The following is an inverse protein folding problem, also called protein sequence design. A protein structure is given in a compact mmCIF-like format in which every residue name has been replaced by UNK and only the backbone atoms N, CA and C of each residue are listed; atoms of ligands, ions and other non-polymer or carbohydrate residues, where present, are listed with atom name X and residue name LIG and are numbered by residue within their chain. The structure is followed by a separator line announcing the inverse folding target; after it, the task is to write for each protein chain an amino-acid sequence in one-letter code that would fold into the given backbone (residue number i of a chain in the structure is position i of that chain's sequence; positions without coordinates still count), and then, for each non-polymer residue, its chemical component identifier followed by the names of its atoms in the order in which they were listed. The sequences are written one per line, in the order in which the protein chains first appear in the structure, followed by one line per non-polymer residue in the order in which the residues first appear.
data_IF_561136386312
#
_entry.id   IF_561136386312
#
_cell.length_a   1.000
_cell.length_b   1.000
_cell.length_c   1.000
_cell.angle_alpha   90.00
_cell.angle_beta   90.00
_cell.angle_gamma   90.00
#
_symmetry.space_group_name_H-M   'P 1'
#
loop_
_entity.id
_entity.type
_entity.pdbx_description
1 polymer ?
#
# COMPACT_ATOMS: atom_id res chain seq x y z
N UNK A 1 36.02 12.70 -43.91
CA UNK A 1 35.62 12.72 -45.28
C UNK A 1 35.19 13.83 -45.34
N UNK A 2 35.03 14.75 -46.52
CA UNK A 2 34.93 16.20 -47.07
C UNK A 2 33.55 16.12 -47.69
N UNK A 3 32.88 16.89 -47.17
CA UNK A 3 31.06 17.33 -47.36
C UNK A 3 31.23 16.96 -49.01
N UNK A 4 32.05 17.90 -49.69
CA UNK A 4 32.73 17.54 -51.01
C UNK A 4 32.33 16.18 -52.16
N UNK A 5 32.91 14.95 -50.98
CA UNK A 5 32.93 13.94 -51.28
C UNK A 5 31.34 12.97 -51.53
N UNK A 6 30.56 13.68 -50.88
CA UNK A 6 29.41 13.55 -50.51
C UNK A 6 28.47 14.07 -51.46
N UNK A 7 28.67 15.28 -51.98
CA UNK A 7 28.06 16.33 -53.12
C UNK A 7 28.40 15.75 -54.53
N UNK A 8 29.46 15.72 -54.51
CA UNK A 8 29.85 14.57 -56.31
C UNK A 8 29.72 13.39 -56.58
N UNK A 9 29.69 12.54 -55.27
CA UNK A 9 28.61 11.33 -55.08
C UNK A 9 26.35 11.26 -55.39
N UNK A 10 26.30 12.54 -54.81
CA UNK A 10 24.87 12.39 -55.31
C UNK A 10 24.42 13.69 -56.75
N UNK A 11 25.82 13.93 -57.11
CA UNK A 11 25.19 14.65 -58.07
C UNK A 11 25.61 13.86 -59.50
N UNK A 12 26.96 12.78 -59.45
CA UNK A 12 26.93 11.77 -60.18
C UNK A 12 25.45 10.70 -60.21
N UNK A 13 24.48 10.31 -59.18
CA UNK A 13 24.07 9.28 -59.01
C UNK A 13 22.52 9.63 -58.55
N UNK A 14 21.92 10.76 -59.28
CA UNK A 14 20.92 11.33 -58.56
C UNK A 14 19.53 10.60 -58.07
N UNK A 15 19.15 9.36 -59.25
CA UNK A 15 18.27 8.40 -58.55
C UNK A 15 18.88 7.54 -57.82
N UNK A 16 19.98 7.38 -56.87
CA UNK A 16 20.50 6.71 -55.40
C UNK A 16 20.42 7.03 -54.74
N UNK A 17 20.51 8.47 -54.50
CA UNK A 17 20.32 9.75 -53.62
C UNK A 17 18.75 9.99 -53.07
N UNK A 18 17.62 9.86 -54.07
CA UNK A 18 16.47 9.95 -53.68
C UNK A 18 16.08 8.82 -52.94
N UNK A 19 16.42 7.79 -53.76
CA UNK A 19 16.33 6.13 -53.07
C UNK A 19 16.54 5.90 -51.58
N UNK A 20 17.91 5.70 -50.98
CA UNK A 20 18.40 5.70 -50.18
C UNK A 20 17.82 7.50 -49.14
N UNK A 21 17.28 8.52 -49.37
CA UNK A 21 16.53 9.08 -48.50
C UNK A 21 15.24 9.10 -48.37
N UNK A 22 14.53 7.94 -49.30
CA UNK A 22 12.90 7.59 -48.89
C UNK A 22 13.66 6.54 -48.00
N UNK A 23 14.46 5.75 -48.25
CA UNK A 23 14.45 4.40 -46.95
C UNK A 23 14.92 4.74 -45.53
N UNK A 24 15.41 6.15 -45.60
CA UNK A 24 16.15 6.25 -44.55
C UNK A 24 14.48 7.51 -43.94
N UNK A 25 13.67 7.95 -44.79
CA UNK A 25 12.72 8.39 -44.23
C UNK A 25 11.32 7.51 -43.67
N UNK A 26 11.91 6.10 -44.40
CA UNK A 26 10.41 5.13 -43.82
C UNK A 26 11.46 4.48 -42.44
N UNK A 27 12.83 4.21 -42.31
CA UNK A 27 13.27 3.31 -41.59
C UNK A 27 13.29 4.29 -40.14
N UNK A 28 13.11 6.02 -40.17
CA UNK A 28 12.88 6.92 -39.34
C UNK A 28 11.43 6.58 -39.03
N UNK A 29 10.61 6.42 -39.62
CA UNK A 29 8.88 6.80 -39.66
C UNK A 29 9.24 5.03 -38.52
N UNK A 30 9.62 4.43 -39.27
CA UNK A 30 9.21 3.18 -38.31
C UNK A 30 10.48 2.96 -37.14
N UNK A 31 11.16 3.50 -36.48
CA UNK A 31 11.84 3.67 -35.10
C UNK A 31 10.69 4.48 -34.39
N UNK A 32 10.52 6.10 -35.15
CA UNK A 32 9.86 6.73 -34.25
C UNK A 32 8.24 6.23 -33.44
N UNK A 33 7.61 5.52 -34.07
CA UNK A 33 6.54 4.61 -33.95
C UNK A 33 6.90 3.07 -33.24
N UNK A 34 8.26 2.63 -33.30
CA UNK A 34 8.45 1.24 -32.43
C UNK A 34 8.89 1.58 -31.05
N UNK A 35 9.73 2.44 -30.87
CA UNK A 35 10.26 2.69 -29.50
C UNK A 35 9.38 3.39 -28.60
N UNK A 36 8.32 4.31 -28.76
CA UNK A 36 7.41 4.36 -27.81
C UNK A 36 6.30 3.16 -27.97
N UNK A 37 6.38 2.80 -29.00
CA UNK A 37 5.37 1.25 -28.67
C UNK A 37 5.76 0.03 -27.91
N UNK A 38 7.25 -0.05 -27.97
CA UNK A 38 8.14 -0.73 -26.91
C UNK A 38 8.03 -0.40 -25.40
N UNK A 39 8.50 1.07 -25.19
CA UNK A 39 8.42 1.68 -24.52
C UNK A 39 7.25 1.43 -23.70
N UNK A 40 5.85 1.80 -23.94
CA UNK A 40 4.68 1.56 -23.67
C UNK A 40 4.15 -0.07 -23.11
N UNK A 41 4.58 -1.23 -23.95
CA UNK A 41 4.61 -2.63 -23.60
C UNK A 41 5.35 -2.45 -21.97
N UNK A 42 6.49 -2.25 -22.04
CA UNK A 42 7.72 -2.46 -21.04
C UNK A 42 6.64 -1.43 -19.54
N UNK A 43 6.58 -0.37 -19.93
CA UNK A 43 5.74 0.54 -18.65
C UNK A 43 4.51 -0.29 -18.48
N UNK A 44 3.45 -0.63 -19.63
CA UNK A 44 2.53 -1.77 -18.55
C UNK A 44 2.75 -3.07 -17.63
N UNK A 45 3.65 -3.40 -18.22
CA UNK A 45 4.12 -4.90 -17.55
C UNK A 45 4.96 -4.20 -16.30
N UNK A 46 5.85 -2.87 -15.99
CA UNK A 46 6.42 -2.75 -14.66
C UNK A 46 5.30 -1.86 -13.92
N UNK A 47 4.45 -1.27 -14.63
CA UNK A 47 3.07 -0.95 -13.71
C UNK A 47 2.29 -2.00 -13.23
N UNK A 48 2.24 -3.18 -14.02
CA UNK A 48 1.29 -4.33 -13.00
C UNK A 48 1.80 -4.82 -12.33
N UNK A 49 3.40 -4.80 -12.19
CA UNK A 49 3.95 -5.60 -11.11
C UNK A 49 4.32 -4.62 -10.05
N UNK A 50 4.45 -3.05 -10.05
CA UNK A 50 4.31 -2.27 -8.83
C UNK A 50 2.72 -2.14 -8.48
N UNK A 51 1.94 -2.58 -8.94
CA UNK A 51 0.78 -2.98 -8.23
C UNK A 51 0.05 -3.59 -7.36
N UNK A 52 0.93 -4.94 -7.70
CA UNK A 52 1.24 -6.00 -7.10
C UNK A 52 1.79 -6.40 -6.08
N UNK A 53 3.04 -5.60 -6.20
CA UNK A 53 4.06 -4.91 -4.72
C UNK A 53 3.52 -3.97 -3.95
N UNK A 54 2.74 -3.07 -4.02
CA UNK A 54 1.86 -1.99 -3.43
C UNK A 54 0.71 -2.83 -2.62
N UNK A 55 -0.01 -3.98 -3.72
CA UNK A 55 -1.08 -4.69 -2.74
C UNK A 55 -0.48 -5.61 -1.49
N UNK A 56 0.37 -6.49 -1.79
CA UNK A 56 1.26 -7.06 -0.87
C UNK A 56 1.67 -5.91 0.30
N UNK A 57 2.33 -5.09 -0.14
CA UNK A 57 2.38 -3.96 0.45
C UNK A 57 1.77 -3.32 2.08
N UNK A 58 0.52 -3.04 1.26
CA UNK A 58 -0.71 -2.53 1.81
C UNK A 58 -1.40 -3.95 2.74
N UNK A 59 -1.41 -4.94 2.45
CA UNK A 59 -1.94 -5.83 3.35
C UNK A 59 -1.01 -6.68 4.59
N UNK A 60 0.57 -6.41 3.79
CA UNK A 60 1.43 -6.78 5.14
C UNK A 60 1.08 -5.49 5.88
N UNK A 61 0.90 -4.23 5.72
CA UNK A 61 0.92 -2.84 6.83
C UNK A 61 -0.20 -3.24 7.49
N UNK A 62 -1.01 -3.37 7.15
CA UNK A 62 -2.56 -3.92 7.86
C UNK A 62 -2.80 -4.59 8.86
N UNK A 63 -1.99 -6.00 8.61
CA UNK A 63 -1.41 -7.04 9.42
C UNK A 63 -1.18 -6.68 10.56
N UNK A 64 0.15 -6.10 10.30
CA UNK A 64 1.17 -5.73 11.61
C UNK A 64 0.57 -3.87 12.21
N UNK A 65 -0.24 -3.14 11.31
CA UNK A 65 -0.78 -2.37 12.05
C UNK A 65 -1.95 -3.18 13.35
N UNK A 66 -2.64 -4.04 13.06
CA UNK A 66 -3.52 -4.86 14.02
C UNK A 66 -2.82 -5.81 14.86
N UNK A 67 -1.75 -6.39 14.62
CA UNK A 67 -1.12 -6.80 15.21
C UNK A 67 0.05 -6.09 16.18
N UNK A 68 -0.02 -4.76 16.36
CA UNK A 68 0.59 -3.76 16.57
C UNK A 68 -0.97 -3.23 18.00
N UNK A 69 -1.78 -2.78 17.52
CA UNK A 69 -3.27 -3.08 18.84
C UNK A 69 -3.14 -4.17 19.47
N UNK A 70 -2.98 -5.41 19.54
CA UNK A 70 -2.98 -6.70 19.80
C UNK A 70 -2.02 -6.58 21.05
N UNK A 71 -1.05 -6.08 20.59
CA UNK A 71 0.24 -5.51 22.21
C UNK A 71 -0.03 -4.48 22.79
N UNK A 72 -0.64 -3.56 22.34
CA UNK A 72 -1.31 -2.27 23.06
C UNK A 72 -2.11 -2.89 24.17
N UNK A 73 -3.53 -3.50 23.26
CA UNK A 73 -4.40 -4.38 24.28
C UNK A 73 -4.39 -5.20 25.24
N UNK A 74 -3.08 -5.95 25.21
CA UNK A 74 -2.55 -7.07 26.23
C UNK A 74 -1.87 -6.10 27.39
N UNK A 75 -0.61 -5.14 26.77
CA UNK A 75 -0.32 -4.01 27.76
C UNK A 75 -1.40 -3.37 28.51
N UNK A 76 -1.86 -2.83 28.20
CA UNK A 76 -3.09 -2.25 29.08
C UNK A 76 -4.14 -3.66 30.01
N UNK A 77 -4.06 -5.06 29.22
CA UNK A 77 -4.62 -6.04 30.67
C UNK A 77 -3.90 -5.99 31.16
N UNK A 78 -2.50 -6.29 31.40
CA UNK A 78 -1.72 -6.93 32.29
C UNK A 78 -1.38 -5.82 33.39
N UNK A 79 -1.53 -4.49 32.63
CA UNK A 79 -0.86 -3.29 33.58
C UNK A 79 -2.02 -3.01 34.42
N UNK A 80 -3.28 -2.95 33.70
CA UNK A 80 -4.63 -2.65 34.19
C UNK A 80 -4.37 -3.36 36.15
N UNK A 81 -4.20 -4.75 36.07
CA UNK A 81 -3.88 -5.59 37.50
C UNK A 81 -2.80 -4.29 38.51
N UNK A 82 -1.88 -3.63 37.95
CA UNK A 82 -1.54 -2.38 39.16
C UNK A 82 -2.07 -1.29 39.18
N UNK A 83 -3.20 -1.14 38.65
CA UNK A 83 -4.00 -0.01 39.50
C UNK A 83 -3.82 1.93 39.56
N UNK A 84 -3.46 2.15 37.96
CA UNK A 84 -2.39 2.85 37.50
C UNK A 84 -3.26 3.42 36.88
N UNK A 85 -4.48 4.87 37.18
CA UNK A 85 -5.22 5.73 35.42
C UNK A 85 -4.13 6.63 35.04
N UNK A 86 -3.29 6.96 35.40
CA UNK A 86 -1.90 7.41 34.55
C UNK A 86 -1.77 6.67 33.06
N UNK A 87 -1.91 5.54 33.19
CA UNK A 87 -1.65 4.73 32.01
C UNK A 87 -2.06 4.60 31.08
N UNK A 88 -3.61 4.24 31.43
CA UNK A 88 -4.59 4.73 29.98
C UNK A 88 -4.37 5.76 29.41
N UNK A 89 -4.40 7.01 30.25
CA UNK A 89 -3.95 8.02 29.11
C UNK A 89 -2.53 7.99 27.99
N UNK A 90 -1.95 7.34 28.57
CA UNK A 90 -0.49 6.78 28.16
C UNK A 90 -1.03 5.67 26.77
N UNK A 91 -1.73 5.26 26.99
CA UNK A 91 -1.85 4.06 25.90
C UNK A 91 -2.80 4.95 24.70
N UNK A 92 -3.73 5.82 25.41
CA UNK A 92 -4.99 6.20 24.33
C UNK A 92 -3.35 7.41 23.05
N UNK A 93 -2.63 7.56 24.00
CA UNK A 93 -1.74 8.64 23.33
C UNK A 93 -1.24 7.59 22.08
N UNK A 94 -0.17 6.52 22.62
CA UNK A 94 -0.25 5.91 21.82
C UNK A 94 -1.22 5.10 20.50
N UNK A 95 -2.23 5.12 21.07
CA UNK A 95 -3.55 4.77 19.66
C UNK A 95 -4.17 5.45 18.76
N UNK A 96 -3.83 6.48 19.76
CA UNK A 96 -4.18 8.05 18.58
C UNK A 96 -2.96 7.98 17.12
N UNK A 97 -1.61 7.78 17.86
CA UNK A 97 -0.69 7.88 16.78
C UNK A 97 -0.68 6.61 16.01
N UNK A 98 -1.41 5.56 16.53
CA UNK A 98 -1.39 4.39 15.96
C UNK A 98 -2.37 4.30 14.45
N UNK A 99 -3.65 5.37 15.09
CA UNK A 99 -4.78 5.76 14.17
C UNK A 99 -4.19 7.20 13.49
N UNK A 100 -3.80 7.61 13.53
CA UNK A 100 -2.86 9.01 12.98
C UNK A 100 -1.63 7.82 11.19
N UNK A 101 -1.26 7.30 12.02
CA UNK A 101 -0.24 6.12 11.36
C UNK A 101 -1.11 5.33 9.82
N UNK A 102 -2.00 4.81 10.40
CA UNK A 102 -3.11 4.28 9.74
C UNK A 102 -3.64 4.91 8.66
N UNK A 103 -4.13 6.26 8.43
CA UNK A 103 -5.09 6.97 8.35
C UNK A 103 -4.18 7.39 6.98
N UNK A 104 -2.84 7.73 7.10
CA UNK A 104 -1.80 8.17 6.26
C UNK A 104 -1.26 7.19 5.45
N UNK A 105 -1.50 5.69 5.97
CA UNK A 105 -0.62 4.25 5.36
C UNK A 105 -1.89 3.93 4.42
N UNK A 106 -3.08 3.87 4.36
CA UNK A 106 -3.76 3.91 3.42
C UNK A 106 -4.35 4.51 2.57
N UNK A 107 -4.18 5.69 2.53
CA UNK A 107 -4.86 6.59 1.59
C UNK A 107 -5.27 6.20 0.21
N UNK A 108 -4.44 5.73 -0.14
CA UNK A 108 -4.23 5.63 -2.04
C UNK A 108 -4.33 4.37 -2.36
N UNK A 109 -4.63 3.07 -1.19
CA UNK A 109 -5.41 1.93 -1.56
C UNK A 109 -6.91 2.01 -2.07
N UNK A 110 -6.87 0.87 -3.10
CA UNK A 110 -8.16 0.96 -3.94
C UNK A 110 -8.80 -0.55 -3.51
N UNK A 111 -8.32 -1.10 -2.97
CA UNK A 111 -9.04 -2.91 -2.58
C UNK A 111 -9.81 -2.72 -1.70
N UNK A 112 -11.40 -3.12 -2.12
CA UNK A 112 -12.20 -2.90 -1.94
C UNK A 112 -12.47 -3.28 -0.03
N UNK A 113 -11.63 -4.68 0.22
CA UNK A 113 -12.25 -5.67 1.49
C UNK A 113 -10.99 -4.81 2.09
N UNK A 114 -10.23 -4.37 1.73
CA UNK A 114 -9.19 -3.34 3.09
C UNK A 114 -9.31 -2.84 3.50
N UNK A 115 -10.21 -1.73 2.06
CA UNK A 115 -11.11 -0.49 3.03
C UNK A 115 -12.02 -0.75 3.69
N UNK A 116 -12.98 -1.48 3.70
CA UNK A 116 -14.14 -1.77 4.33
C UNK A 116 -12.95 -2.43 5.97
N UNK A 117 -11.94 -3.14 5.77
CA UNK A 117 -11.14 -3.75 7.11
C UNK A 117 -10.36 -2.60 8.23
N UNK A 118 -10.13 -1.69 7.13
CA UNK A 118 -9.50 -0.14 7.15
C UNK A 118 -10.60 0.45 8.00
N UNK A 119 -11.75 -0.01 7.59
CA UNK A 119 -12.98 1.40 8.24
C UNK A 119 -13.20 0.60 9.55
N UNK A 120 -13.24 -0.59 9.71
CA UNK A 120 -14.25 -1.67 11.05
C UNK A 120 -12.06 -1.01 11.61
N UNK A 121 -11.50 -1.52 11.73
CA UNK A 121 -10.45 -1.48 12.76
C UNK A 121 -10.00 0.30 13.01
N UNK A 122 -10.50 1.21 12.58
CA UNK A 122 -10.35 2.47 12.62
C UNK A 122 -11.25 3.38 13.66
N UNK A 123 -12.67 2.63 13.53
CA UNK A 123 -13.90 2.52 14.21
C UNK A 123 -13.60 1.87 16.09
N UNK A 124 -13.22 0.63 15.75
CA UNK A 124 -12.75 -0.08 16.92
C UNK A 124 -11.42 0.44 17.52
N UNK A 125 -10.47 1.14 17.18
CA UNK A 125 -9.43 1.97 17.51
C UNK A 125 -10.25 3.19 17.95
N UNK A 126 -10.82 4.09 17.68
CA UNK A 126 -11.70 5.24 17.93
C UNK A 126 -12.46 5.25 19.29
N UNK A 127 -13.30 3.85 19.02
CA UNK A 127 -13.77 2.99 20.27
C UNK A 127 -12.96 3.30 21.49
N UNK A 128 -11.61 2.59 21.43
CA UNK A 128 -10.73 1.94 22.50
C UNK A 128 -10.55 3.78 23.06
N UNK A 129 -9.77 3.88 21.92
CA UNK A 129 -9.33 5.68 23.00
C UNK A 129 -10.72 6.06 23.35
N UNK A 130 -11.71 6.62 23.04
CA UNK A 130 -12.59 7.06 23.92
C UNK A 130 -13.37 6.34 25.23
N UNK A 131 -12.49 4.94 24.95
CA UNK A 131 -13.05 4.25 26.56
C UNK A 131 -12.02 5.16 27.50
N UNK A 132 -10.79 4.49 27.15
CA UNK A 132 -9.77 4.84 27.66
C UNK A 132 -9.67 6.70 28.48
N UNK A 133 -9.61 6.97 27.24
CA UNK A 133 -10.01 8.55 28.04
C UNK A 133 -11.44 9.06 28.81
N UNK A 134 -12.31 7.79 29.01
CA UNK A 134 -13.62 8.48 29.31
C UNK A 134 -12.99 8.14 31.03
N UNK A 135 -12.20 7.45 31.03
CA UNK A 135 -11.82 7.86 32.68
C UNK A 135 -10.79 8.68 33.04
N UNK A 136 -12.11 9.81 33.26
CA UNK A 136 -12.45 11.06 34.33
C UNK A 136 -13.43 10.59 35.43
N UNK A 137 -13.75 9.11 34.88
CA UNK A 137 -15.15 8.45 35.98
C UNK A 137 -16.03 7.38 35.54
N UNK A 138 -15.10 5.97 35.51
CA UNK A 138 -16.00 5.10 34.88
C UNK A 138 -16.38 4.42 36.25
N UNK A 139 -16.77 2.90 36.44
CA UNK A 139 -17.54 2.40 38.07
C UNK A 139 -16.36 1.16 37.55
N UNK A 140 -15.51 1.07 38.40
CA UNK A 140 -16.01 -0.52 38.93
C UNK A 140 -14.79 -1.51 37.91
N UNK A 141 -13.66 -2.29 38.57
CA UNK A 141 -12.86 -3.61 37.72
C UNK A 141 -13.95 -4.19 36.81
N UNK A 142 -15.07 -4.38 37.22
CA UNK A 142 -15.95 -5.38 36.38
C UNK A 142 -16.39 -5.12 35.35
N UNK A 143 -16.76 -3.52 35.17
CA UNK A 143 -17.21 -3.38 33.76
C UNK A 143 -15.78 -2.93 32.78
N UNK A 144 -15.07 -3.14 32.85
CA UNK A 144 -13.51 -2.68 31.94
C UNK A 144 -13.04 -3.97 31.89
N UNK A 145 -13.51 -5.03 32.27
CA UNK A 145 -13.09 -6.71 31.79
C UNK A 145 -13.90 -6.89 30.81
N UNK A 146 -15.17 -6.74 30.58
CA UNK A 146 -16.58 -6.68 30.28
C UNK A 146 -15.89 -6.19 28.84
N UNK A 147 -15.80 -4.69 29.15
CA UNK A 147 -15.57 -4.06 27.23
C UNK A 147 -14.01 -4.76 26.90
N UNK A 148 -13.12 -4.57 27.58
CA UNK A 148 -11.87 -5.58 26.97
C UNK A 148 -11.91 -6.87 26.49
N UNK A 149 -12.99 -8.06 26.92
CA UNK A 149 -13.09 -9.02 26.31
C UNK A 149 -14.11 -8.54 25.57
N UNK A 150 -14.98 -7.62 25.17
CA UNK A 150 -15.44 -7.63 23.99
C UNK A 150 -14.65 -7.21 22.61
N UNK A 151 -13.90 -5.71 23.06
CA UNK A 151 -12.66 -5.62 22.33
C UNK A 151 -12.31 -6.88 21.58
N UNK A 152 -11.88 -7.83 22.56
CA UNK A 152 -11.15 -9.11 22.41
C UNK A 152 -11.99 -9.73 21.18
N UNK A 153 -13.05 -10.26 21.40
CA UNK A 153 -14.23 -10.85 20.43
C UNK A 153 -14.22 -10.18 19.04
N UNK A 154 -14.09 -8.73 18.82
CA UNK A 154 -14.32 -8.28 17.92
C UNK A 154 -12.51 -8.14 17.36
N UNK A 155 -11.68 -8.14 17.38
CA UNK A 155 -10.73 -7.76 17.24
C UNK A 155 -9.87 -9.07 16.56
N UNK A 156 -10.16 -10.37 17.19
CA UNK A 156 -9.68 -11.76 16.49
C UNK A 156 -10.20 -11.76 15.32
N UNK A 157 -11.51 -12.11 14.63
CA UNK A 157 -12.12 -11.59 13.38
C UNK A 157 -10.99 -10.96 12.34
N UNK A 158 -10.81 -9.68 12.93
CA UNK A 158 -9.87 -8.71 12.31
C UNK A 158 -8.49 -9.20 11.64
N UNK A 159 -8.73 -9.78 12.70
CA UNK A 159 -7.08 -10.11 12.55
C UNK A 159 -6.78 -11.31 11.34
N UNK A 160 -7.82 -12.25 11.61
CA UNK A 160 -7.47 -13.54 10.38
C UNK A 160 -8.44 -12.63 9.10
N UNK A 161 -9.35 -11.95 9.05
CA UNK A 161 -9.57 -11.04 8.01
C UNK A 161 -8.14 -10.40 7.59
N UNK A 162 -7.72 -10.16 7.97
CA UNK A 162 -6.10 -9.08 8.00
C UNK A 162 -4.88 -10.43 7.03
N UNK A 163 -5.15 -11.42 7.90
CA UNK A 163 -4.16 -12.76 7.26
C UNK A 163 -4.54 -13.22 6.22
N UNK A 164 -5.60 -13.19 6.16
CA UNK A 164 -6.24 -13.83 5.06
C UNK A 164 -6.01 -12.78 3.62
N UNK A 165 -6.22 -11.62 3.71
CA UNK A 165 -6.07 -10.92 2.74
C UNK A 165 -4.56 -10.39 2.60
N UNK A 166 -3.41 -10.97 3.03
CA UNK A 166 -2.18 -10.96 3.18
C UNK A 166 -1.80 -12.34 2.57
N UNK A 167 -2.05 -13.21 2.94
CA UNK A 167 -2.08 -14.66 2.02
C UNK A 167 -2.46 -14.66 0.30
N UNK A 168 -3.49 -13.84 0.62
CA UNK A 168 -4.06 -13.82 -1.10
C UNK A 168 -3.50 -13.15 -1.91
N UNK A 169 -2.88 -11.46 -0.97
CA UNK A 169 -2.07 -10.44 -1.92
C UNK A 169 -1.02 -11.48 -2.19
N UNK A 170 0.04 -12.04 -1.30
CA UNK A 170 1.10 -13.00 -1.94
C UNK A 170 1.30 -14.11 -2.79
N UNK A 171 -0.28 -14.60 -2.86
CA UNK A 171 -0.44 -16.00 -3.95
C UNK A 171 -0.68 -15.24 -5.01
N UNK A 172 -1.39 -14.18 -4.86
CA UNK A 172 -1.63 -13.17 -6.24
C UNK A 172 -0.44 -12.62 -7.14
N UNK A 173 0.95 -12.53 -5.85
CA UNK A 173 1.97 -11.81 -6.60
C UNK A 173 2.64 -13.39 -7.16
N UNK A 174 2.81 -14.21 -6.56
CA UNK A 174 3.16 -15.74 -6.82
C UNK A 174 2.68 -16.26 -8.42
N UNK A 175 1.64 -16.54 -8.44
CA UNK A 175 1.02 -17.12 -9.65
C UNK A 175 0.86 -16.45 -10.88
N UNK A 176 1.87 -15.79 -11.21
CA UNK A 176 2.73 -14.62 -12.52
C UNK A 176 3.26 -14.86 -12.91
N UNK A 177 4.59 -15.63 -12.17
CA UNK A 177 5.94 -15.96 -12.48
C UNK A 177 6.18 -17.21 -13.67
#
# INVERSE_FOLDING_TARGET
MSWDCISAWIEHHPGLASWVQALGSIAALGLAVWIPASQRRYEFRRNAAQERDRSVGYATRLFLMIKELETAILAINDRYQLGTSSVDLQIAVVLERLLDRFHDGFRDDLDAERIILTMDFRSLLTDLITVLRADLGFPGKDHRDGQVSEFKQLFEPMLDNAAALLVAAKEAQQTTH
#
